data_IF_751724036849
#
_entry.id   IF_751724036849
#
_cell.length_a   1.000
_cell.length_b   1.000
_cell.length_c   1.000
_cell.angle_alpha   90.00
_cell.angle_beta   90.00
_cell.angle_gamma   90.00
#
_symmetry.space_group_name_H-M   'P 1'
#
loop_
_entity.id
_entity.type
_entity.pdbx_description
1 polymer ?
#
# COMPACT_ATOMS: atom_id res chain seq x y z
N UNK A 1 -5.66 6.55 13.61
CA UNK A 1 -4.95 5.56 13.87
C UNK A 1 -3.98 5.09 13.19
N UNK A 2 -2.67 4.96 13.48
CA UNK A 2 -1.50 4.37 12.72
C UNK A 2 -1.63 3.16 12.11
N UNK A 3 -2.00 2.38 11.37
CA UNK A 3 -1.90 0.78 11.11
C UNK A 3 -0.69 0.40 11.20
N UNK A 4 -0.19 -0.15 12.46
CA UNK A 4 1.18 -1.18 12.29
C UNK A 4 1.09 -2.02 10.97
N UNK A 5 1.85 -1.48 9.70
CA UNK A 5 2.02 -3.16 9.03
C UNK A 5 2.42 -4.00 9.46
N UNK A 6 2.02 -4.72 10.00
CA UNK A 6 2.91 -6.59 10.10
C UNK A 6 3.00 -7.00 9.33
N UNK A 7 4.17 -8.05 9.04
CA UNK A 7 4.53 -9.03 8.48
C UNK A 7 3.78 -9.88 7.99
N UNK A 8 3.11 -10.27 8.58
CA UNK A 8 2.43 -11.80 8.74
C UNK A 8 1.07 -11.57 7.62
N UNK A 9 1.08 -11.34 7.03
CA UNK A 9 0.19 -10.58 5.30
C UNK A 9 -0.36 -11.99 4.15
N UNK A 10 0.19 -13.17 4.82
CA UNK A 10 -1.02 -13.93 3.93
C UNK A 10 -2.51 -13.97 3.92
N UNK A 11 -2.70 -13.81 5.72
CA UNK A 11 -3.89 -13.93 5.63
C UNK A 11 -5.09 -12.55 5.54
N UNK A 12 -4.55 -12.00 4.34
CA UNK A 12 -5.36 -10.78 3.86
C UNK A 12 -5.56 -11.29 2.30
N UNK A 13 -5.04 -12.65 2.30
CA UNK A 13 -6.25 -12.82 0.39
C UNK A 13 -7.07 -12.49 0.15
N UNK A 14 -8.22 -13.52 1.33
CA UNK A 14 -10.18 -13.02 1.17
C UNK A 14 -10.14 -11.96 1.12
N UNK A 15 -9.68 -10.87 1.71
CA UNK A 15 -10.31 -9.67 2.15
C UNK A 15 -9.95 -8.13 0.11
N UNK A 16 -8.74 -9.12 -0.42
CA UNK A 16 -8.56 -8.49 -1.85
C UNK A 16 -9.28 -9.06 -2.81
N UNK A 17 -9.48 -10.43 -2.35
CA UNK A 17 -10.52 -11.04 -3.62
C UNK A 17 -11.99 -10.48 -2.88
N UNK A 18 -12.83 -10.25 -2.03
CA UNK A 18 -13.64 -9.61 -1.45
C UNK A 18 -14.11 -7.97 -1.83
N UNK A 19 -12.96 -7.62 -2.14
CA UNK A 19 -12.65 -6.37 -2.61
C UNK A 19 -13.01 -6.38 -4.10
N UNK A 20 -12.06 -7.08 -4.84
CA UNK A 20 -12.50 -7.25 -6.33
C UNK A 20 -14.00 -7.66 -6.37
N UNK A 21 -14.19 -8.60 -5.89
CA UNK A 21 -15.79 -8.93 -6.57
C UNK A 21 -16.91 -8.05 -6.15
N UNK A 22 -16.54 -7.49 -5.22
CA UNK A 22 -17.63 -6.14 -4.39
C UNK A 22 -17.58 -5.00 -5.44
N UNK A 23 -16.04 -4.68 -5.87
CA UNK A 23 -16.19 -3.74 -6.96
C UNK A 23 -16.52 -3.81 -8.08
N UNK A 24 -16.44 -5.42 -8.81
CA UNK A 24 -17.20 -6.18 -10.32
C UNK A 24 -18.80 -5.77 -9.73
N UNK A 25 -19.21 -6.57 -8.93
CA UNK A 25 -20.58 -6.36 -8.61
C UNK A 25 -20.94 -5.06 -8.45
N UNK A 26 -20.58 -4.51 -8.22
CA UNK A 26 -21.23 -3.00 -8.19
C UNK A 26 -20.74 -1.83 -9.04
N UNK A 27 -19.54 -2.04 -9.92
CA UNK A 27 -19.46 -1.65 -11.30
C UNK A 27 -20.29 -2.06 -12.65
N UNK A 28 -22.14 -2.21 -12.13
CA UNK A 28 -22.92 -2.53 -12.96
C UNK A 28 -22.82 -1.55 -13.79
N UNK A 29 -22.20 -0.44 -14.04
CA UNK A 29 -22.43 1.20 -14.53
C UNK A 29 -21.22 0.99 -15.29
N UNK A 30 -20.22 0.18 -14.74
CA UNK A 30 -18.91 -0.28 -16.31
C UNK A 30 -19.59 -0.50 -17.60
N UNK A 31 -19.35 0.14 -18.57
CA UNK A 31 -19.81 -0.21 -20.51
C UNK A 31 -19.20 -0.86 -20.29
N UNK A 32 -20.25 -2.44 -20.58
CA UNK A 32 -20.04 -3.83 -21.06
C UNK A 32 -18.40 -3.66 -21.78
N UNK A 33 -18.49 -2.47 -22.84
CA UNK A 33 -17.70 -2.21 -23.81
C UNK A 33 -16.50 -1.78 -23.46
N UNK A 34 -15.86 -1.64 -22.16
CA UNK A 34 -14.61 -0.93 -20.96
C UNK A 34 -13.88 -2.18 -21.27
N UNK A 35 -14.40 -3.18 -20.70
CA UNK A 35 -13.79 -4.83 -20.25
C UNK A 35 -13.36 -5.45 -21.66
N UNK A 36 -14.64 -5.35 -23.04
CA UNK A 36 -14.11 -5.76 -24.29
C UNK A 36 -13.04 -4.97 -24.89
N UNK A 37 -12.71 -3.53 -24.76
CA UNK A 37 -11.98 -2.64 -25.42
C UNK A 37 -10.62 -2.94 -24.24
N UNK A 38 -10.61 -3.35 -23.29
CA UNK A 38 -9.52 -3.81 -22.71
C UNK A 38 -9.04 -5.51 -22.87
N UNK A 39 -9.57 -6.22 -22.87
CA UNK A 39 -9.22 -7.55 -23.60
C UNK A 39 -8.60 -7.07 -25.02
N UNK A 40 -9.10 -6.03 -25.60
CA UNK A 40 -8.64 -6.47 -26.98
C UNK A 40 -7.47 -5.61 -27.33
N UNK A 41 -7.04 -4.64 -26.46
CA UNK A 41 -5.29 -4.03 -26.51
C UNK A 41 -4.32 -4.72 -26.28
N UNK A 42 -4.65 -5.89 -24.89
CA UNK A 42 -3.57 -6.71 -24.42
C UNK A 42 -3.59 -8.29 -25.18
N UNK A 43 -2.38 -8.41 -25.44
CA UNK A 43 -1.75 -9.50 -26.09
C UNK A 43 -1.63 -10.74 -24.69
N UNK A 44 -2.68 -11.36 -24.20
CA UNK A 44 -2.37 -12.44 -23.32
C UNK A 44 -1.97 -12.86 -22.87
N UNK A 45 -2.14 -13.87 -24.41
CA UNK A 45 -1.22 -15.28 -24.62
C UNK A 45 0.25 -15.08 -24.62
N UNK A 46 0.72 -13.71 -25.01
CA UNK A 46 1.95 -13.19 -25.13
C UNK A 46 2.44 -13.32 -23.18
N UNK A 47 1.74 -12.95 -22.84
CA UNK A 47 2.09 -11.95 -21.97
C UNK A 47 2.78 -13.65 -20.58
N UNK A 48 1.44 -14.24 -21.10
CA UNK A 48 1.28 -15.46 -20.61
C UNK A 48 3.07 -16.37 -20.66
N UNK A 49 2.89 -16.53 -21.75
CA UNK A 49 4.57 -17.33 -22.52
C UNK A 49 5.47 -16.35 -21.33
N UNK A 50 5.44 -15.22 -21.29
CA UNK A 50 6.25 -14.32 -20.88
C UNK A 50 7.02 -14.99 -19.27
N UNK A 51 5.81 -14.75 -18.66
CA UNK A 51 5.46 -15.37 -17.51
C UNK A 51 6.26 -16.94 -17.15
N UNK A 52 5.70 -17.55 -18.31
CA UNK A 52 6.00 -19.02 -18.05
C UNK A 52 7.32 -19.48 -18.45
N UNK A 53 8.30 -18.79 -19.16
CA UNK A 53 9.76 -18.48 -19.45
C UNK A 53 10.30 -18.13 -18.13
N UNK A 54 9.94 -17.51 -17.53
CA UNK A 54 10.38 -17.76 -15.75
C UNK A 54 9.97 -18.94 -15.05
N UNK A 55 8.72 -19.07 -14.47
CA UNK A 55 8.29 -20.00 -13.54
C UNK A 55 8.14 -21.10 -14.61
N UNK A 56 8.10 -21.84 -15.15
CA UNK A 56 7.57 -22.81 -15.84
C UNK A 56 7.04 -23.45 -15.36
N UNK A 57 5.66 -22.70 -15.22
CA UNK A 57 4.40 -23.83 -14.55
C UNK A 57 3.34 -22.79 -15.57
N UNK A 58 2.80 -23.63 -16.72
CA UNK A 58 1.90 -22.93 -17.72
C UNK A 58 0.33 -22.58 -16.76
N UNK A 59 -0.26 -23.15 -15.59
CA UNK A 59 -1.37 -23.25 -14.81
C UNK A 59 -0.97 -21.56 -14.08
N UNK A 60 0.22 -22.04 -13.28
CA UNK A 60 0.59 -20.81 -12.68
C UNK A 60 0.64 -19.32 -13.03
N UNK A 61 1.14 -19.58 -14.39
CA UNK A 61 1.30 -18.69 -15.54
C UNK A 61 0.29 -17.70 -15.61
N UNK A 62 -0.84 -18.71 -16.13
CA UNK A 62 -2.32 -17.83 -16.24
C UNK A 62 -2.77 -17.30 -15.35
N UNK A 63 -2.95 -18.09 -13.83
CA UNK A 63 -3.28 -17.43 -12.61
C UNK A 63 -2.61 -16.19 -12.35
N UNK A 64 -1.51 -16.13 -12.59
CA UNK A 64 -0.77 -14.66 -12.34
C UNK A 64 -1.60 -13.88 -13.46
N UNK A 65 -1.44 -14.05 -14.70
CA UNK A 65 -2.33 -13.48 -15.66
C UNK A 65 -2.91 -12.57 -15.37
N UNK A 66 -3.92 -13.64 -15.22
CA UNK A 66 -5.86 -13.58 -14.69
C UNK A 66 -5.05 -11.87 -13.52
N UNK A 67 -4.37 -12.44 -12.40
CA UNK A 67 -4.19 -11.30 -11.05
C UNK A 67 -3.72 -10.08 -12.03
N UNK A 68 -2.67 -9.75 -12.55
CA UNK A 68 -2.43 -8.65 -13.39
C UNK A 68 -3.30 -8.00 -14.16
N UNK A 69 -4.47 -8.99 -14.93
CA UNK A 69 -5.25 -8.11 -15.46
C UNK A 69 -6.84 -7.57 -14.61
N UNK A 70 -7.02 -8.17 -13.52
CA UNK A 70 -7.83 -8.24 -12.50
C UNK A 70 -7.43 -7.00 -11.93
N UNK A 71 -6.33 -6.67 -11.28
CA UNK A 71 -5.39 -5.68 -10.36
C UNK A 71 -5.82 -4.81 -11.00
N UNK A 72 -5.28 -4.37 -12.28
CA UNK A 72 -4.89 -3.36 -13.49
C UNK A 72 -6.40 -2.85 -13.28
N UNK A 73 -7.32 -3.69 -13.98
CA UNK A 73 -9.09 -3.85 -14.00
C UNK A 73 -9.57 -2.37 -12.88
N UNK A 74 -8.78 -2.86 -11.52
CA UNK A 74 -9.67 -2.60 -10.41
C UNK A 74 -9.18 -1.38 -10.08
N UNK A 75 -7.46 -1.14 -10.37
CA UNK A 75 -7.09 0.21 -9.85
C UNK A 75 -7.74 1.33 -10.77
N UNK A 76 -8.00 0.90 -12.27
CA UNK A 76 -8.23 2.00 -13.01
C UNK A 76 -9.95 2.76 -13.10
N UNK A 77 -10.65 1.84 -12.44
CA UNK A 77 -11.86 1.93 -12.25
C UNK A 77 -11.90 2.55 -10.67
N UNK A 78 -11.19 2.26 -9.40
CA UNK A 78 -11.51 2.47 -8.52
C UNK A 78 -10.60 3.68 -8.28
N UNK A 79 -9.95 4.48 -9.55
CA UNK A 79 -9.80 5.94 -9.75
C UNK A 79 -10.32 6.87 -10.68
N UNK A 80 -11.16 6.36 -11.40
CA UNK A 80 -11.79 7.08 -12.21
C UNK A 80 -10.82 7.50 -13.35
N UNK A 81 -10.02 6.68 -13.90
CA UNK A 81 -9.00 6.88 -15.02
C UNK A 81 -9.23 6.56 -16.02
N UNK A 82 -8.96 7.18 -17.33
CA UNK A 82 -9.66 6.69 -18.88
C UNK A 82 -8.98 5.62 -19.02
N UNK A 83 -9.64 4.97 -19.80
CA UNK A 83 -9.39 2.99 -20.30
C UNK A 83 -7.97 3.17 -20.96
N UNK A 84 -7.61 3.98 -21.30
CA UNK A 84 -6.08 4.08 -22.13
C UNK A 84 -5.00 3.89 -21.07
N UNK A 85 -5.18 4.48 -19.84
CA UNK A 85 -4.11 3.86 -18.25
C UNK A 85 -4.43 2.52 -17.70
N UNK A 86 -5.41 1.75 -18.47
CA UNK A 86 -5.66 0.31 -17.99
C UNK A 86 -4.10 -0.77 -18.97
N UNK A 87 -4.08 -0.45 -19.98
CA UNK A 87 -2.68 -0.41 -20.61
C UNK A 87 -1.09 -0.62 -19.87
N UNK A 88 -1.43 0.55 -19.77
CA UNK A 88 0.20 1.42 -18.72
C UNK A 88 0.10 0.76 -17.78
N UNK A 89 -0.92 0.56 -16.75
CA UNK A 89 -1.05 -0.01 -15.43
C UNK A 89 -1.04 -1.41 -15.59
N UNK A 90 -1.42 -2.20 -16.62
CA UNK A 90 -1.32 -3.82 -17.12
C UNK A 90 0.56 -3.68 -17.05
N UNK A 91 0.84 -3.36 -18.18
CA UNK A 91 2.11 -3.51 -18.53
C UNK A 91 3.56 -2.78 -17.42
N UNK A 92 2.95 -1.98 -16.51
CA UNK A 92 4.03 -1.64 -15.62
C UNK A 92 3.72 -2.90 -14.24
N UNK A 93 2.60 -3.28 -13.96
CA UNK A 93 2.19 -4.54 -12.92
C UNK A 93 3.20 -5.51 -13.57
N UNK A 94 2.54 -5.87 -15.00
CA UNK A 94 3.71 -7.02 -15.39
C UNK A 94 5.36 -6.83 -15.43
N UNK A 95 5.49 -5.77 -15.89
CA UNK A 95 6.92 -5.68 -15.06
C UNK A 95 7.84 -5.65 -14.26
N UNK A 96 7.17 -5.19 -12.78
CA UNK A 96 7.85 -5.25 -11.64
C UNK A 96 7.40 -6.40 -11.34
N UNK A 97 6.27 -7.65 -11.54
CA UNK A 97 6.02 -9.11 -11.06
C UNK A 97 7.21 -9.22 -11.85
N UNK A 98 7.66 -9.76 -13.22
CA UNK A 98 8.32 -10.45 -14.01
C UNK A 98 9.74 -10.29 -13.31
N UNK A 99 9.84 -8.75 -13.09
CA UNK A 99 11.33 -8.71 -11.96
C UNK A 99 11.53 -8.88 -10.82
N UNK A 100 10.35 -9.30 -10.14
CA UNK A 100 10.38 -9.98 -8.81
C UNK A 100 10.00 -11.63 -8.54
N UNK A 101 9.93 -12.22 -10.08
CA UNK A 101 9.99 -13.37 -9.57
C UNK A 101 11.39 -13.96 -10.69
N UNK A 102 12.01 -13.00 -11.20
CA UNK A 102 13.05 -13.40 -11.83
C UNK A 102 14.44 -13.55 -10.43
N UNK A 103 14.57 -14.97 -10.16
CA UNK A 103 15.58 -15.20 -9.12
C UNK A 103 16.90 -14.49 -9.05
N UNK A 104 17.13 -14.49 -10.86
CA UNK A 104 18.20 -14.24 -11.61
C UNK A 104 19.05 -12.30 -11.56
N UNK A 105 17.57 -11.42 -11.29
CA UNK A 105 17.46 -10.10 -11.29
C UNK A 105 18.56 -9.95 -10.36
N UNK A 106 19.88 -8.98 -10.44
CA UNK A 106 20.74 -8.85 -9.98
C UNK A 106 20.34 -7.40 -8.47
N UNK A 107 18.95 -6.93 -9.17
CA UNK A 107 18.44 -5.56 -8.83
C UNK A 107 17.48 -6.07 -7.84
N UNK A 108 16.87 -6.98 -8.05
CA UNK A 108 15.96 -7.25 -7.04
C UNK A 108 16.55 -8.29 -5.83
N UNK A 109 16.98 -9.20 -6.46
CA UNK A 109 17.40 -10.60 -5.19
C UNK A 109 16.09 -11.38 -4.61
N UNK A 110 15.01 -11.74 -5.26
CA UNK A 110 13.64 -11.82 -4.61
C UNK A 110 13.66 -13.57 -4.45
N UNK A 111 14.53 -14.11 -3.73
CA UNK A 111 14.77 -15.67 -4.33
C UNK A 111 13.39 -16.34 -3.16
N UNK A 112 12.55 -15.96 -2.70
CA UNK A 112 11.53 -16.79 -1.94
C UNK A 112 9.61 -16.55 -2.28
N UNK A 113 10.12 -15.88 -3.51
CA UNK A 113 8.68 -15.30 -3.70
C UNK A 113 7.97 -16.96 -4.49
N UNK A 114 9.18 -17.01 -5.90
CA UNK A 114 8.53 -18.46 -6.31
C UNK A 114 8.45 -19.58 -5.84
N UNK A 115 9.14 -19.60 -4.56
CA UNK A 115 9.35 -21.06 -3.58
C UNK A 115 7.66 -20.88 -3.35
N UNK A 116 7.59 -19.98 -2.59
CA UNK A 116 6.09 -19.72 -1.65
C UNK A 116 4.78 -19.68 -2.81
N UNK A 117 5.04 -19.37 -4.27
CA UNK A 117 3.90 -19.19 -5.16
C UNK A 117 3.57 -21.17 -5.43
N UNK A 118 5.00 -21.39 -5.52
CA UNK A 118 5.30 -23.00 -6.08
C UNK A 118 4.96 -23.93 -4.75
N UNK A 119 4.96 -23.50 -3.59
CA UNK A 119 4.35 -24.35 -2.71
C UNK A 119 2.96 -24.17 -2.08
N UNK A 120 2.57 -23.14 -3.11
CA UNK A 120 0.87 -22.69 -3.08
C UNK A 120 0.80 -22.29 -1.66
N UNK A 121 1.75 -21.85 -0.91
CA UNK A 121 1.79 -20.55 0.12
C UNK A 121 0.78 -19.16 -0.50
N UNK A 122 1.24 -19.34 -1.52
CA UNK A 122 0.51 -17.69 -2.28
C UNK A 122 -0.27 -18.38 -3.48
N UNK A 123 -1.37 -17.84 -3.80
CA UNK A 123 -1.67 -17.82 -4.77
C UNK A 123 -1.46 -17.00 -6.17
N UNK A 124 -1.19 -17.80 -7.46
CA UNK A 124 -1.00 -16.35 -8.63
C UNK A 124 -1.88 -15.46 -8.59
N UNK A 125 -3.00 -15.37 -8.75
CA UNK A 125 -3.73 -14.45 -8.67
C UNK A 125 -3.12 -13.66 -7.97
N UNK A 126 -3.17 -13.66 -6.59
CA UNK A 126 -3.34 -12.76 -5.51
C UNK A 126 -2.22 -11.82 -5.44
N UNK A 127 -1.05 -12.16 -5.92
CA UNK A 127 0.61 -11.73 -6.06
C UNK A 127 0.23 -9.80 -6.80
N UNK A 128 -0.27 -10.26 -7.95
CA UNK A 128 -0.49 -8.61 -8.73
C UNK A 128 -1.27 -7.84 -7.95
N UNK A 129 -2.24 -8.04 -6.53
CA UNK A 129 -2.74 -7.26 -5.47
C UNK A 129 -2.03 -6.62 -4.24
N UNK A 130 -0.92 -7.67 -4.28
CA UNK A 130 0.11 -7.45 -2.96
C UNK A 130 0.81 -6.11 -3.18
N UNK A 131 1.21 -5.25 -2.01
CA UNK A 131 1.88 -4.64 -1.80
C UNK A 131 3.69 -4.58 -2.15
N UNK A 132 4.44 -4.00 -2.82
CA UNK A 132 5.82 -4.20 -3.08
C UNK A 132 6.91 -4.37 -1.52
N UNK A 133 6.08 -3.99 -0.44
CA UNK A 133 6.85 -4.77 0.83
C UNK A 133 6.01 -6.43 1.26
N UNK A 134 5.06 -6.59 0.90
CA UNK A 134 4.39 -7.85 0.69
C UNK A 134 5.41 -9.10 -0.62
N UNK A 135 5.49 -8.28 -1.53
CA UNK A 135 6.01 -9.27 -2.60
C UNK A 135 7.99 -9.49 -2.12
N UNK A 136 8.97 -8.67 -1.41
CA UNK A 136 9.24 -8.68 -1.13
C UNK A 136 9.64 -8.07 0.83
N UNK A 137 9.28 -8.83 1.29
CA UNK A 137 9.43 -8.04 3.16
C UNK A 137 11.34 -8.20 3.36
N UNK A 138 11.78 -8.88 2.87
CA UNK A 138 13.48 -8.65 3.58
C UNK A 138 14.12 -7.18 2.69
N UNK A 139 13.58 -6.93 1.68
CA UNK A 139 13.92 -5.75 0.96
C UNK A 139 13.69 -4.35 1.78
N UNK A 140 12.42 -4.35 2.46
CA UNK A 140 11.32 -3.50 3.13
C UNK A 140 11.59 -3.55 3.98
N UNK A 141 12.11 -4.63 4.78
CA UNK A 141 12.02 -4.50 6.45
C UNK A 141 12.56 -3.39 6.87
N UNK A 142 13.80 -2.90 6.54
CA UNK A 142 14.89 -1.92 7.30
C UNK A 142 13.30 -0.43 7.05
N UNK A 143 13.24 -0.25 5.89
CA UNK A 143 12.70 1.11 5.72
C UNK A 143 11.04 0.97 6.88
N UNK A 144 10.28 -0.25 6.23
CA UNK A 144 8.90 -0.99 8.14
C UNK A 144 9.59 -0.15 9.04
N UNK A 145 10.86 -0.85 9.65
CA UNK A 145 11.50 -0.67 11.02
C UNK A 145 11.56 0.84 11.46
N UNK A 146 12.26 1.07 10.34
CA UNK A 146 12.18 2.86 10.28
C UNK A 146 10.83 3.67 10.20
N UNK A 147 10.03 3.76 9.16
CA UNK A 147 9.03 3.96 9.70
C UNK A 147 7.70 3.96 10.94
N UNK A 148 8.03 2.24 11.53
CA UNK A 148 6.89 2.37 12.28
C UNK A 148 7.77 2.41 13.75
N UNK A 149 9.07 3.13 14.14
CA UNK A 149 9.76 3.72 14.78
C UNK A 149 9.52 5.33 14.78
N UNK A 150 9.49 6.12 13.39
CA UNK A 150 9.15 7.23 13.49
C UNK A 150 7.79 7.66 13.97
N UNK A 151 6.61 6.46 14.00
CA UNK A 151 5.32 6.85 13.84
C UNK A 151 5.02 6.37 15.29
N UNK A 152 5.72 5.88 16.26
CA UNK A 152 6.00 5.04 17.43
C UNK A 152 6.34 6.46 17.88
N UNK A 153 7.42 6.87 17.97
CA UNK A 153 7.79 8.73 18.38
C UNK A 153 6.84 9.57 18.19
N UNK A 154 6.33 9.40 16.77
CA UNK A 154 5.46 10.31 16.78
C UNK A 154 4.37 10.52 17.18
N UNK A 155 3.72 9.49 17.73
CA UNK A 155 2.49 8.46 18.68
C UNK A 155 2.88 8.90 20.18
N UNK A 156 3.99 9.50 20.39
CA UNK A 156 4.38 9.53 21.93
C UNK A 156 4.51 11.03 22.19
N UNK A 157 3.47 11.72 21.96
CA UNK A 157 3.34 12.99 21.87
C UNK A 157 3.09 13.37 23.33
N UNK A 158 3.91 14.32 23.74
CA UNK A 158 4.09 14.85 24.89
C UNK A 158 2.55 15.19 25.47
N UNK A 159 1.60 14.70 26.37
CA UNK A 159 0.36 15.08 26.66
C UNK A 159 0.51 15.74 28.31
N UNK A 160 -0.54 16.65 28.59
CA UNK A 160 -0.43 17.43 29.86
C UNK A 160 -1.82 17.43 29.99
N UNK A 161 -2.18 17.45 30.94
CA UNK A 161 -3.64 17.96 31.80
C UNK A 161 -3.71 18.41 32.86
N UNK A 162 -2.70 20.18 32.92
CA UNK A 162 -2.30 20.75 33.40
C UNK A 162 -3.46 22.13 33.47
N UNK A 163 -4.16 21.75 31.88
CA UNK A 163 -4.93 23.49 31.72
C UNK A 163 -5.81 22.98 31.42
N UNK A 164 -7.27 23.79 31.42
CA UNK A 164 -8.73 23.63 30.83
C UNK A 164 -8.87 24.28 28.98
N UNK A 165 -9.29 23.40 28.36
CA UNK A 165 -9.10 24.15 26.87
C UNK A 165 -10.22 24.97 27.24
N UNK A 166 -9.95 26.38 26.54
CA UNK A 166 -10.88 27.59 26.85
C UNK A 166 -12.06 27.11 25.62
N UNK A 167 -11.62 26.51 25.40
CA UNK A 167 -12.88 26.11 23.91
C UNK A 167 -13.81 25.37 24.44
N UNK A 168 -13.21 23.94 24.77
CA UNK A 168 -14.22 23.31 24.90
C UNK A 168 -14.14 22.39 26.58
N UNK A 169 -13.39 22.81 27.29
CA UNK A 169 -13.19 22.61 28.58
C UNK A 169 -12.45 21.48 29.10
N UNK A 170 -12.53 20.77 27.98
CA UNK A 170 -11.29 19.60 28.34
C UNK A 170 -9.74 19.93 28.56
N UNK A 171 -9.14 18.89 29.30
CA UNK A 171 -8.17 19.17 29.81
C UNK A 171 -6.83 18.26 29.21
N UNK A 172 -7.07 17.42 28.08
CA UNK A 172 -6.11 16.67 27.52
C UNK A 172 -5.45 17.37 26.67
N UNK A 173 -4.27 18.08 26.57
CA UNK A 173 -3.38 18.70 25.61
C UNK A 173 -2.20 17.60 25.08
N UNK A 174 -1.98 18.24 23.87
CA UNK A 174 -0.73 17.93 23.43
C UNK A 174 0.02 18.54 23.37
N UNK A 175 1.54 18.78 23.77
CA UNK A 175 2.48 20.26 23.94
C UNK A 175 3.55 19.66 22.91
N UNK A 176 4.23 20.70 22.72
CA UNK A 176 6.09 20.45 22.08
C UNK A 176 6.37 21.91 22.39
N UNK A 177 7.59 22.08 22.60
CA UNK A 177 8.23 23.05 23.05
C UNK A 177 9.65 23.48 22.07
N UNK A 178 9.26 24.62 21.47
CA UNK A 178 10.25 25.69 20.18
C UNK A 178 10.73 26.37 20.48
N UNK A 179 12.36 26.85 20.58
CA UNK A 179 13.07 28.44 20.35
C UNK A 179 12.19 29.03 19.23
N UNK A 180 11.43 30.38 19.49
CA UNK A 180 10.21 31.10 18.82
C UNK A 180 11.06 32.21 18.93
N UNK A 181 12.28 32.46 19.68
CA UNK A 181 12.53 33.86 20.00
C UNK A 181 14.24 33.79 19.78
N UNK A 182 14.95 34.74 20.39
CA UNK A 182 16.56 34.93 20.40
C UNK A 182 16.94 33.42 21.82
N UNK A 183 17.54 33.32 21.30
CA UNK A 183 18.60 32.04 22.36
C UNK A 183 18.92 32.41 24.18
N UNK A 184 18.49 34.27 24.22
CA UNK A 184 18.30 33.82 25.31
C UNK A 184 16.98 33.97 26.48
N UNK A 185 16.22 34.01 25.44
CA UNK A 185 14.43 33.92 25.93
C UNK A 185 14.37 32.40 26.27
N UNK A 186 13.34 32.61 26.76
CA UNK A 186 12.48 31.23 27.35
C UNK A 186 11.95 30.71 26.56
N UNK A 187 11.83 29.17 25.93
CA UNK A 187 11.56 28.54 24.84
C UNK A 187 9.87 29.18 25.15
N UNK A 188 9.61 28.68 23.88
CA UNK A 188 8.07 28.76 23.60
C UNK A 188 7.09 27.17 23.63
N UNK A 189 6.38 27.15 24.31
CA UNK A 189 5.39 25.50 24.42
C UNK A 189 4.21 26.23 23.64
N UNK A 190 3.90 25.41 22.98
CA UNK A 190 2.65 25.13 22.20
C UNK A 190 1.64 23.83 22.57
N UNK A 191 0.44 24.52 22.71
CA UNK A 191 -0.32 23.37 23.33
C UNK A 191 -1.50 22.73 22.64
N UNK A 192 -1.69 22.08 22.22
CA UNK A 192 -3.19 21.46 20.96
C UNK A 192 -3.96 20.68 22.05
N UNK A 193 -4.96 21.15 22.08
CA UNK A 193 -6.17 20.60 22.46
C UNK A 193 -6.61 19.00 21.85
N UNK A 194 -6.75 17.89 22.17
CA UNK A 194 -7.20 16.83 21.28
C UNK A 194 -8.19 16.35 20.65
N UNK A 195 -9.03 17.36 21.94
CA UNK A 195 -10.78 17.43 21.40
C UNK A 195 -11.07 18.17 20.33
N UNK A 196 -10.82 19.37 20.43
CA UNK A 196 -11.16 20.84 19.26
C UNK A 196 -9.99 21.10 18.58
N UNK A 197 -8.81 20.48 18.68
CA UNK A 197 -8.02 21.04 18.09
C UNK A 197 -7.12 22.59 18.29
N UNK A 198 -7.87 23.39 19.49
CA UNK A 198 -7.07 24.74 19.25
C UNK A 198 -6.22 24.55 19.73
N UNK A 199 -5.14 25.15 19.13
CA UNK A 199 -3.48 25.58 19.83
C UNK A 199 -3.76 26.71 19.79
N UNK A 200 -2.64 27.15 21.29
CA UNK A 200 -2.54 28.70 21.99
C UNK A 200 -1.31 28.40 22.74
N UNK A 201 -0.60 29.13 22.74
CA UNK A 201 1.31 29.40 22.86
C UNK A 201 1.17 29.75 24.39
N UNK A 202 1.97 29.50 25.37
CA UNK A 202 2.82 30.09 26.83
C UNK A 202 4.48 30.00 26.65
N UNK A 203 4.70 31.53 26.89
CA UNK A 203 5.80 30.98 27.23
C UNK A 203 6.33 30.90 28.54
N UNK A 204 7.85 30.14 28.85
CA UNK A 204 7.84 29.74 30.40
C UNK A 204 8.41 30.70 30.93
#
# INVERSE_FOLDING_TARGET
>A
MSQTISLDTYSQDKEYLDQFDFIMENSAHLPIDFIKMSESVIDRKETIKKIDDVINCYNISEDIEKGIFESSLNYVISNNYPYHFFHLTYYDKLENLLNNLDDKNEHVQNKTLINDILTNKLSGQIIAFLHPYQLHPQRWKSIIDKNNLRDDTLSKVNTTDEFKCMRCGEKKHTYYITQTRCIDEPATIFYTCTVCRKTFKKSM
#
